data_IF_727603289867
#
_entry.id   IF_727603289867
#
_cell.length_a   1.000
_cell.length_b   1.000
_cell.length_c   1.000
_cell.angle_alpha   90.00
_cell.angle_beta   90.00
_cell.angle_gamma   90.00
#
_symmetry.space_group_name_H-M   'P 1'
#
loop_
_entity.id
_entity.type
_entity.pdbx_description
1 polymer ?
#
# COMPACT_ATOMS: atom_id res chain seq x y z
N UNK A 1 -16.41 16.51 -5.58
CA UNK A 1 -14.89 16.48 -6.38
C UNK A 1 -13.82 15.91 -5.33
N UNK A 2 -13.25 14.17 -5.81
CA UNK A 2 -12.14 14.19 -4.45
C UNK A 2 -10.57 15.43 -4.40
N UNK A 3 -10.31 15.63 -3.50
CA UNK A 3 -9.11 16.41 -3.80
C UNK A 3 -7.62 16.15 -3.74
N UNK A 4 -7.72 14.48 -4.01
CA UNK A 4 -6.43 13.96 -4.39
C UNK A 4 -6.95 12.40 -5.55
N UNK A 5 -6.41 12.29 -6.55
CA UNK A 5 -6.94 11.06 -7.67
C UNK A 5 -5.21 10.43 -7.95
N UNK A 6 -5.69 9.21 -7.62
CA UNK A 6 -4.70 8.00 -7.68
C UNK A 6 -4.76 7.75 -9.55
N UNK A 7 -3.49 8.14 -9.88
CA UNK A 7 -3.38 7.90 -11.34
C UNK A 7 -2.69 6.85 -11.97
N UNK A 8 -1.69 6.01 -11.09
CA UNK A 8 -1.34 4.89 -11.11
C UNK A 8 -1.03 4.24 -10.32
N UNK A 9 -1.10 2.64 -9.86
CA UNK A 9 -0.29 1.81 -8.62
C UNK A 9 0.13 0.84 -9.80
N UNK A 10 2.15 0.73 -9.56
CA UNK A 10 2.53 -0.10 -9.54
C UNK A 10 3.33 -1.32 -8.97
N UNK A 11 3.08 -2.44 -9.28
CA UNK A 11 3.61 -3.45 -8.32
C UNK A 11 4.90 -3.62 -8.12
N UNK A 12 5.82 -3.40 -8.03
CA UNK A 12 7.01 -3.70 -7.94
C UNK A 12 7.88 -5.13 -7.65
N UNK A 13 8.68 -5.52 -8.64
CA UNK A 13 9.17 -7.23 -8.33
C UNK A 13 8.50 -8.23 -8.06
N UNK A 14 7.24 -8.38 -8.65
CA UNK A 14 6.03 -9.35 -8.74
C UNK A 14 6.36 -10.48 -10.03
N UNK A 15 6.46 -11.66 -9.95
CA UNK A 15 6.63 -12.32 -8.80
C UNK A 15 7.78 -12.38 -7.67
N UNK A 16 7.37 -12.15 -6.12
CA UNK A 16 8.43 -11.85 -5.42
C UNK A 16 7.97 -13.29 -4.11
N UNK A 17 9.17 -13.88 -3.70
CA UNK A 17 8.77 -15.03 -2.50
C UNK A 17 7.98 -13.86 -1.41
N UNK A 18 7.38 -14.78 -0.76
CA UNK A 18 6.59 -14.52 0.73
C UNK A 18 8.04 -13.25 1.83
N UNK A 19 8.99 -13.69 1.55
CA UNK A 19 9.59 -12.97 2.48
C UNK A 19 9.97 -11.95 1.87
N UNK A 20 9.90 -11.51 0.54
CA UNK A 20 10.94 -10.31 -0.02
C UNK A 20 9.88 -9.08 0.45
N UNK A 21 10.61 -7.98 0.37
CA UNK A 21 9.92 -6.33 0.32
C UNK A 21 9.24 -6.38 -0.43
N UNK A 22 7.21 -5.85 0.05
CA UNK A 22 6.76 -5.38 -0.49
C UNK A 22 6.83 -4.02 -1.22
N UNK A 23 7.04 -3.64 -2.36
CA UNK A 23 7.46 -1.97 -3.24
C UNK A 23 6.19 -2.24 -4.10
N UNK A 24 5.35 -0.78 -3.95
CA UNK A 24 4.16 0.28 -4.46
C UNK A 24 4.99 1.25 -4.88
N UNK A 25 5.13 1.35 -5.99
CA UNK A 25 4.94 3.02 -6.47
C UNK A 25 4.10 3.32 -7.21
N UNK A 26 3.51 4.51 -6.62
CA UNK A 26 1.72 4.92 -5.83
C UNK A 26 1.93 6.37 -7.07
N UNK A 27 1.54 6.77 -8.00
CA UNK A 27 1.66 8.04 -8.38
C UNK A 27 0.13 8.62 -8.42
N UNK A 28 0.28 10.07 -7.52
CA UNK A 28 -1.38 10.74 -7.60
C UNK A 28 -1.13 12.04 -7.89
N UNK A 29 -2.07 12.74 -8.04
CA UNK A 29 -2.22 13.96 -7.97
C UNK A 29 -3.30 14.78 -7.26
N UNK A 30 -2.70 15.68 -6.39
CA UNK A 30 -3.48 16.76 -5.99
C UNK A 30 -4.37 18.11 -6.73
N UNK A 31 -5.41 18.16 -6.43
CA UNK A 31 -6.28 19.31 -7.05
C UNK A 31 -6.55 20.05 -6.31
N UNK A 32 -6.77 20.23 -5.20
CA UNK A 32 -6.71 20.63 -4.41
C UNK A 32 -6.08 20.86 -2.57
N UNK A 33 -5.39 22.15 -2.56
CA UNK A 33 -4.12 22.07 -1.31
C UNK A 33 -5.03 21.25 -0.01
N UNK A 34 -4.11 20.12 0.65
CA UNK A 34 -4.38 19.59 1.78
C UNK A 34 -3.54 20.43 3.01
N UNK A 35 -4.49 20.92 3.99
CA UNK A 35 -3.76 21.27 5.09
C UNK A 35 -3.36 20.00 6.42
N UNK A 36 -4.16 19.13 6.16
CA UNK A 36 -4.07 18.08 7.06
C UNK A 36 -2.64 17.46 6.01
N UNK A 37 -2.31 16.44 7.24
CA UNK A 37 -1.46 15.55 6.21
C UNK A 37 -2.73 13.73 5.73
N UNK A 38 -1.97 13.47 4.17
CA UNK A 38 -2.16 12.39 3.96
C UNK A 38 -1.60 11.25 4.41
N UNK A 39 -3.12 10.05 5.06
CA UNK A 39 -2.03 9.18 5.73
C UNK A 39 -2.26 8.11 4.54
N UNK A 40 -0.96 7.37 3.81
CA UNK A 40 -0.94 6.22 3.19
C UNK A 40 -0.46 4.58 4.51
N UNK A 41 -1.39 4.03 3.95
CA UNK A 41 -1.68 2.79 4.74
C UNK A 41 -1.42 1.46 3.65
N UNK A 42 -0.32 0.69 3.92
CA UNK A 42 -0.07 -0.60 3.73
C UNK A 42 -1.24 -1.67 4.20
N UNK A 43 -2.29 -1.96 4.03
CA UNK A 43 -2.92 -3.22 5.13
C UNK A 43 -2.65 -4.85 4.15
N UNK A 44 -2.43 -5.85 5.13
CA UNK A 44 -2.48 -7.03 4.53
C UNK A 44 -3.53 -7.54 5.16
N UNK A 45 -4.44 -8.22 4.06
CA UNK A 45 -5.65 -8.66 4.68
C UNK A 45 -5.15 -10.41 5.00
N UNK A 46 -5.39 -10.46 6.03
CA UNK A 46 -5.15 -11.39 6.81
C UNK A 46 -6.31 -13.04 6.32
N UNK A 47 -7.38 -12.73 6.60
CA UNK A 47 -8.37 -13.22 6.26
C UNK A 47 -9.67 -12.98 5.22
N UNK A 48 -10.01 -13.09 4.05
CA UNK A 48 -11.16 -12.21 3.24
C UNK A 48 -12.35 -12.30 3.85
N UNK A 49 -12.92 -13.30 5.39
CA UNK A 49 -14.05 -13.30 5.83
C UNK A 49 -13.98 -12.59 7.34
N UNK A 50 -12.92 -12.54 7.75
CA UNK A 50 -12.52 -11.58 9.08
C UNK A 50 -11.81 -10.85 9.05
N UNK A 51 -12.08 -9.20 9.14
CA UNK A 51 -11.35 -7.98 9.12
C UNK A 51 -9.97 -8.15 10.58
N UNK A 52 -10.59 -9.07 11.96
CA UNK A 52 -9.34 -8.81 13.13
C UNK A 52 -8.23 -9.19 12.42
N UNK A 53 -8.08 -10.14 11.64
CA UNK A 53 -6.69 -10.59 11.00
C UNK A 53 -6.09 -9.33 10.23
N UNK A 54 -7.33 -8.61 9.72
CA UNK A 54 -5.91 -7.28 8.81
C UNK A 54 -5.06 -6.66 9.86
N UNK A 55 -3.84 -6.91 9.07
CA UNK A 55 -2.53 -6.13 9.50
C UNK A 55 -2.01 -4.63 8.60
N UNK A 56 -2.02 -3.73 9.82
CA UNK A 56 -1.35 -2.66 8.73
C UNK A 56 0.19 -2.66 8.88
N UNK A 57 0.77 -3.22 7.90
CA UNK A 57 1.87 -3.54 7.31
C UNK A 57 3.19 -2.36 7.16
N UNK A 58 2.43 -0.69 7.29
CA UNK A 58 2.93 0.10 6.98
C UNK A 58 1.79 1.48 6.83
N UNK A 59 2.19 2.50 8.03
CA UNK A 59 1.88 4.43 7.99
C UNK A 59 2.35 5.14 7.85
N UNK A 60 2.32 5.51 5.93
CA UNK A 60 3.12 6.85 6.12
C UNK A 60 2.33 8.00 6.11
N UNK A 61 2.44 9.35 6.96
CA UNK A 61 1.69 10.72 6.90
C UNK A 61 2.81 11.38 5.94
N UNK A 62 1.57 12.11 4.84
CA UNK A 62 2.42 13.56 3.92
C UNK A 62 1.96 14.07 3.83
N UNK A 63 2.30 15.51 4.66
CA UNK A 63 1.09 16.58 4.56
C UNK A 63 2.56 17.80 4.32
N UNK A 64 1.71 18.95 4.80
CA UNK A 64 0.87 19.68 3.67
C UNK A 64 1.15 19.75 2.51
N UNK A 65 0.42 19.18 1.55
CA UNK A 65 0.72 18.60 -0.17
C UNK A 65 -0.04 20.05 -0.66
N UNK A 66 0.46 20.43 -1.28
CA UNK A 66 0.18 21.70 -2.81
C UNK A 66 -0.45 20.74 -3.67
N UNK A 67 -1.18 21.72 -4.34
CA UNK A 67 -1.41 21.31 -5.98
C UNK A 67 -0.31 20.77 -6.63
N UNK A 68 -0.72 19.54 -7.48
CA UNK A 68 0.01 19.01 -8.59
C UNK A 68 0.39 17.73 -8.55
N UNK A 69 1.17 16.70 -9.15
CA UNK A 69 1.51 15.21 -9.26
C UNK A 69 2.98 15.06 -8.85
N UNK A 70 1.93 13.84 -7.84
CA UNK A 70 3.40 13.05 -7.00
C UNK A 70 3.26 11.53 -7.33
N UNK A 71 4.77 11.41 -7.02
CA UNK A 71 4.94 9.52 -7.26
C UNK A 71 6.01 9.40 -6.20
N UNK A 72 5.80 8.29 -5.56
CA UNK A 72 7.15 7.83 -4.26
C UNK A 72 6.58 6.54 -4.41
N UNK A 73 7.88 5.72 -3.67
CA UNK A 73 7.69 4.13 -3.50
C UNK A 73 7.11 3.45 -1.81
N UNK A 74 5.87 3.34 -1.91
CA UNK A 74 5.84 2.56 -0.32
C UNK A 74 6.89 1.26 -0.62
N UNK A 75 7.53 1.08 0.97
CA UNK A 75 8.39 -0.43 0.33
C UNK A 75 8.35 -0.92 1.81
N UNK A 76 7.53 -1.75 2.78
CA UNK A 76 7.86 -2.64 3.60
C UNK A 76 8.32 -3.71 3.43
N UNK A 77 9.02 -4.07 4.44
CA UNK A 77 10.23 -5.03 5.05
C UNK A 77 8.59 -6.30 5.01
N UNK A 78 9.08 -7.59 4.54
CA UNK A 78 7.84 -8.52 4.61
C UNK A 78 7.39 -8.76 6.33
N UNK A 79 6.27 -9.04 6.29
CA UNK A 79 5.93 -9.37 7.95
C UNK A 79 6.29 -10.96 8.24
N UNK A 80 7.04 -10.90 9.21
CA UNK A 80 7.86 -11.93 9.82
C UNK A 80 7.23 -12.89 9.58
N UNK A 81 7.93 -14.45 9.94
CA UNK A 81 7.03 -15.58 9.94
C UNK A 81 5.98 -15.79 10.40
N UNK A 82 5.34 -14.97 11.31
CA UNK A 82 4.59 -15.33 12.67
C UNK A 82 2.90 -15.52 11.83
N UNK A 83 3.02 -14.55 9.98
CA UNK A 83 1.80 -14.74 9.37
C UNK A 83 1.65 -15.52 8.12
N UNK A 84 1.72 -16.36 8.30
CA UNK A 84 2.43 -17.53 7.03
C UNK A 84 1.36 -17.84 6.02
N UNK A 85 -0.29 -17.80 6.59
CA UNK A 85 -1.35 -18.42 6.04
C UNK A 85 -2.10 -18.45 4.60
N UNK A 86 -2.33 -16.92 4.59
CA UNK A 86 -3.18 -16.66 3.55
C UNK A 86 -2.41 -16.05 2.35
N UNK A 87 -1.11 -15.36 2.26
CA UNK A 87 -0.75 -15.33 1.09
C UNK A 87 -0.26 -15.99 -0.04
N UNK A 88 -0.46 -17.12 0.74
CA UNK A 88 -0.28 -18.66 -0.17
C UNK A 88 -1.69 -18.59 -1.04
N UNK A 89 -2.82 -18.11 -1.09
CA UNK A 89 -3.92 -18.20 -2.11
C UNK A 89 -3.61 -17.52 -3.57
N UNK A 90 -2.78 -15.92 -2.85
CA UNK A 90 -3.27 -15.06 -3.86
C UNK A 90 -1.78 -15.06 -5.01
N UNK A 91 -1.20 -16.12 -4.65
CA UNK A 91 0.13 -16.56 -5.12
C UNK A 91 -0.02 -17.57 -6.11
N UNK A 92 -1.04 -18.41 -5.83
CA UNK A 92 -1.18 -19.45 -6.80
C UNK A 92 -2.12 -19.22 -8.08
N UNK A 93 -1.44 -19.52 -9.17
CA UNK A 93 -2.19 -19.55 -10.55
C UNK A 93 -3.18 -20.63 -10.70
N UNK A 94 -4.30 -20.11 -10.84
CA UNK A 94 -5.25 -20.92 -11.35
C UNK A 94 -4.99 -20.91 -12.80
#
# INVERSE_FOLDING_TARGET
MSAVNITNVAVLDNPASFLSPFQFEISYECVTPLQDDLEWKLIYVGSAEDETYDQVLESVLVGPVNVGNYRFVLQVLSPGFQLSLVVLMLCLPY
#
